data_IF_575671319474
#
_entry.id   IF_575671319474
#
_cell.length_a   1.000
_cell.length_b   1.000
_cell.length_c   1.000
_cell.angle_alpha   90.00
_cell.angle_beta   90.00
_cell.angle_gamma   90.00
#
_symmetry.space_group_name_H-M   'P 1'
#
loop_
_entity.id
_entity.type
_entity.pdbx_description
1 polymer ?
#
# COMPACT_ATOMS: atom_id res chain seq x y z
N UNK A 1 -12.16 8.67 1.00
CA UNK A 1 -11.80 9.26 -0.64
C UNK A 1 -12.37 10.65 -1.16
N UNK A 2 -13.30 10.84 -1.44
CA UNK A 2 -13.85 12.05 -2.21
C UNK A 2 -13.27 13.31 -1.83
N UNK A 3 -13.29 13.59 -0.36
CA UNK A 3 -12.97 14.69 0.21
C UNK A 3 -11.10 14.91 -0.17
N UNK A 4 -10.25 14.47 -0.49
CA UNK A 4 -8.75 14.47 -0.51
C UNK A 4 -8.35 14.33 -1.83
N UNK A 5 -9.61 13.78 -3.03
CA UNK A 5 -8.76 14.14 -4.36
C UNK A 5 -8.70 15.65 -5.21
N UNK A 6 -7.85 15.32 -5.92
CA UNK A 6 -8.20 16.19 -6.81
C UNK A 6 -9.25 16.21 -7.82
N UNK A 7 -10.01 17.34 -7.90
CA UNK A 7 -10.89 17.59 -9.12
C UNK A 7 -10.68 17.02 -10.48
N UNK A 8 -11.39 16.55 -11.09
CA UNK A 8 -10.92 15.56 -13.04
C UNK A 8 -10.56 16.54 -13.41
N UNK A 9 -11.01 17.71 -13.52
CA UNK A 9 -10.38 18.84 -14.36
C UNK A 9 -9.35 19.19 -13.67
N UNK A 10 -8.29 19.11 -12.76
CA UNK A 10 -7.07 19.95 -12.29
C UNK A 10 -6.16 19.31 -13.31
N UNK A 11 -5.14 20.31 -13.51
CA UNK A 11 -4.00 20.43 -14.40
C UNK A 11 -2.83 19.47 -14.50
N UNK A 12 -2.34 19.09 -14.94
CA UNK A 12 -1.07 17.99 -14.52
C UNK A 12 -0.18 19.25 -14.18
N UNK A 13 0.65 20.07 -15.04
CA UNK A 13 1.14 21.42 -14.48
C UNK A 13 0.29 22.60 -14.31
N UNK A 14 0.67 23.56 -13.31
CA UNK A 14 -0.15 24.62 -12.84
C UNK A 14 0.88 25.80 -13.12
N UNK A 15 1.70 25.70 -14.12
CA UNK A 15 3.01 26.26 -14.60
C UNK A 15 2.44 26.74 -16.20
N UNK A 16 1.85 26.29 -17.07
CA UNK A 16 1.31 26.02 -17.93
C UNK A 16 0.25 27.17 -18.54
N UNK A 17 -0.23 27.75 -16.92
CA UNK A 17 -1.61 28.49 -16.86
C UNK A 17 -0.83 30.18 -16.00
N UNK A 18 -2.04 31.14 -16.75
CA UNK A 18 -1.76 32.27 -16.09
C UNK A 18 -1.67 32.39 -14.44
N UNK A 19 -1.30 33.03 -13.13
CA UNK A 19 -1.04 33.01 -12.06
C UNK A 19 -3.08 33.44 -11.82
N UNK A 20 -3.76 33.69 -12.45
CA UNK A 20 -5.25 33.90 -12.08
C UNK A 20 -5.78 32.42 -12.33
N UNK A 21 -5.32 31.96 -13.24
CA UNK A 21 -6.32 30.76 -13.99
C UNK A 21 -5.56 29.36 -12.39
N UNK A 22 -4.33 29.69 -12.29
CA UNK A 22 -3.83 28.65 -10.78
C UNK A 22 -4.44 29.14 -10.32
N UNK A 23 -4.74 30.32 -9.54
CA UNK A 23 -5.31 30.40 -8.52
C UNK A 23 -7.01 29.79 -8.15
N UNK A 24 -7.47 30.45 -9.88
CA UNK A 24 -8.78 29.59 -9.71
C UNK A 24 -8.92 28.16 -9.64
N UNK A 25 -7.86 27.41 -10.41
CA UNK A 25 -7.74 25.83 -9.56
C UNK A 25 -7.48 25.31 -8.36
N UNK A 26 -6.43 25.78 -7.57
CA UNK A 26 -6.23 25.75 -6.22
C UNK A 26 -7.79 26.23 -5.40
N UNK A 27 -8.25 27.18 -5.38
CA UNK A 27 -9.89 27.50 -4.46
C UNK A 27 -10.80 26.08 -5.10
N UNK A 28 -10.66 25.46 -5.47
CA UNK A 28 -11.16 23.90 -6.12
C UNK A 28 -10.75 22.81 -4.85
N UNK A 29 -9.69 22.55 -4.66
CA UNK A 29 -9.03 21.69 -3.59
C UNK A 29 -9.62 22.05 -2.57
N UNK A 30 -10.02 21.12 -1.72
CA UNK A 30 -10.25 21.06 -0.02
C UNK A 30 -9.25 21.75 0.80
N UNK A 31 -9.85 23.09 1.07
CA UNK A 31 -9.13 23.61 1.53
C UNK A 31 -8.91 23.74 3.42
N UNK A 32 -9.91 22.88 3.60
CA UNK A 32 -9.22 22.35 5.42
C UNK A 32 -7.88 21.66 5.60
N UNK A 33 -7.18 22.86 6.55
CA UNK A 33 -5.95 22.43 6.71
C UNK A 33 -6.31 22.27 8.39
N UNK A 34 -6.93 22.42 9.10
CA UNK A 34 -7.12 22.11 10.53
C UNK A 34 -7.24 19.98 11.26
N UNK A 35 -7.01 20.18 12.19
CA UNK A 35 -6.36 18.98 12.51
C UNK A 35 -7.59 19.05 13.18
N UNK A 36 -8.29 17.78 13.06
CA UNK A 36 -9.18 17.07 14.16
C UNK A 36 -8.83 15.59 15.17
N UNK A 37 -9.34 16.16 16.90
CA UNK A 37 -8.73 15.87 17.93
C UNK A 37 -10.14 14.66 17.58
N UNK A 38 -10.16 13.10 18.53
CA UNK A 38 -11.12 12.53 18.59
C UNK A 38 -10.48 11.65 19.48
N UNK A 39 -11.10 10.78 20.26
CA UNK A 39 -10.91 9.39 21.37
C UNK A 39 -10.81 8.01 20.27
N UNK A 40 -9.84 8.00 20.89
CA UNK A 40 -9.48 6.45 19.64
C UNK A 40 -10.37 5.72 20.67
N UNK A 41 -11.14 4.56 19.73
CA UNK A 41 -11.82 3.72 19.90
C UNK A 41 -10.51 2.48 20.25
N UNK A 42 -10.89 1.07 20.78
CA UNK A 42 -10.20 -0.18 20.97
C UNK A 42 -10.26 -0.69 19.68
N UNK A 43 -8.75 -1.07 19.22
CA UNK A 43 -8.59 -1.85 17.96
C UNK A 43 -9.69 -3.14 18.12
N UNK A 44 -10.19 -3.12 16.48
CA UNK A 44 -11.00 -4.00 15.99
C UNK A 44 -10.56 -5.06 15.19
N UNK A 45 -10.70 -6.22 15.01
CA UNK A 45 -10.48 -7.04 14.49
C UNK A 45 -11.67 -7.85 14.02
N UNK A 46 -12.09 -8.25 13.04
CA UNK A 46 -13.32 -9.12 12.39
C UNK A 46 -12.98 -10.51 11.36
N UNK A 47 -13.05 -11.39 11.32
CA UNK A 47 -12.96 -12.47 10.85
C UNK A 47 -13.88 -13.20 10.37
N UNK A 48 -13.59 -13.60 8.79
CA UNK A 48 -14.72 -15.25 8.55
C UNK A 48 -14.38 -15.45 8.11
N UNK A 49 -14.32 -16.93 8.06
CA UNK A 49 -13.90 -18.17 7.17
C UNK A 49 -15.10 -19.21 7.10
N UNK A 50 -14.84 -19.65 5.88
CA UNK A 50 -15.78 -20.80 5.38
C UNK A 50 -15.04 -21.80 4.29
N UNK A 51 -15.41 -22.20 4.75
CA UNK A 51 -14.49 -24.01 3.69
C UNK A 51 -15.70 -25.00 3.54
N UNK A 52 -15.52 -25.47 2.62
CA UNK A 52 -16.45 -26.09 1.46
C UNK A 52 -16.53 -27.50 0.64
N UNK A 53 -16.47 -28.46 1.06
CA UNK A 53 -16.41 -29.25 0.02
C UNK A 53 -17.35 -30.14 -0.08
N UNK A 54 -18.40 -30.24 -1.37
CA UNK A 54 -19.15 -31.29 -1.68
C UNK A 54 -19.00 -31.96 -3.09
N UNK A 55 -19.93 -32.76 -3.43
CA UNK A 55 -19.81 -33.70 -4.24
C UNK A 55 -21.24 -33.53 -5.53
N UNK A 56 -21.03 -33.01 -6.67
CA UNK A 56 -22.12 -32.84 -7.79
C UNK A 56 -21.73 -33.75 -9.09
N UNK A 57 -22.95 -34.93 -9.29
CA UNK A 57 -22.63 -35.66 -10.22
C UNK A 57 -20.93 -36.25 -9.94
N UNK A 58 -20.43 -35.87 -10.92
CA UNK A 58 -19.05 -36.67 -11.19
C UNK A 58 -18.04 -35.34 -10.58
N UNK A 59 -18.50 -34.68 -10.29
CA UNK A 59 -17.79 -33.22 -9.80
C UNK A 59 -17.59 -33.34 -8.27
N UNK A 60 -16.24 -33.28 -7.93
CA UNK A 60 -16.08 -32.44 -6.21
C UNK A 60 -15.42 -31.31 -6.36
N UNK A 61 -16.59 -30.22 -6.12
CA UNK A 61 -16.16 -28.98 -5.75
C UNK A 61 -15.50 -28.59 -4.17
N UNK A 62 -14.63 -27.68 -4.29
CA UNK A 62 -14.17 -27.27 -3.47
C UNK A 62 -13.78 -25.79 -3.28
N UNK A 63 -14.22 -24.97 -2.17
CA UNK A 63 -14.40 -23.91 -1.74
C UNK A 63 -13.59 -23.54 -0.69
N UNK A 64 -13.17 -22.17 -0.86
CA UNK A 64 -12.55 -21.62 0.57
C UNK A 64 -12.71 -20.31 0.54
N UNK A 65 -13.48 -19.56 1.47
CA UNK A 65 -13.22 -17.54 1.79
C UNK A 65 -13.06 -17.54 2.81
N UNK A 66 -12.26 -16.40 2.95
CA UNK A 66 -12.16 -15.54 4.11
C UNK A 66 -12.26 -13.90 4.08
N UNK A 67 -12.72 -13.88 4.61
CA UNK A 67 -12.74 -12.05 4.83
C UNK A 67 -12.36 -11.94 5.75
N UNK A 68 -11.28 -10.80 6.13
CA UNK A 68 -10.66 -10.43 7.60
C UNK A 68 -11.37 -8.78 7.20
N UNK A 69 -11.53 -7.72 8.30
CA UNK A 69 -11.51 -6.51 8.84
C UNK A 69 -10.32 -6.07 9.94
N UNK A 70 -9.90 -5.10 9.84
CA UNK A 70 -9.06 -4.68 10.85
C UNK A 70 -9.20 -3.18 11.12
N UNK A 71 -9.35 -2.48 12.37
CA UNK A 71 -8.54 -0.87 12.26
C UNK A 71 -8.10 -0.79 13.63
N UNK A 72 -7.00 -0.08 13.88
CA UNK A 72 -6.59 0.35 14.86
C UNK A 72 -5.80 1.50 15.02
N UNK A 73 -5.40 1.45 15.91
CA UNK A 73 -4.73 3.33 16.17
C UNK A 73 -3.20 3.08 17.20
N UNK A 74 -2.42 3.82 16.33
CA UNK A 74 -1.04 3.84 16.77
C UNK A 74 -0.45 5.30 17.31
N UNK A 75 0.39 4.86 18.18
CA UNK A 75 0.53 6.58 19.23
C UNK A 75 2.21 6.04 19.08
N UNK A 76 3.01 6.71 18.62
CA UNK A 76 4.38 6.99 19.30
C UNK A 76 5.50 8.25 19.34
N UNK A 77 6.25 8.28 20.10
CA UNK A 77 7.00 9.29 20.40
C UNK A 77 8.35 9.54 19.74
N UNK A 78 9.04 9.94 18.98
CA UNK A 78 10.47 9.67 18.70
C UNK A 78 11.17 10.60 18.86
N UNK A 79 12.58 11.20 19.83
CA UNK A 79 13.71 12.07 19.45
C UNK A 79 14.62 11.57 18.27
N UNK A 80 14.16 12.88 17.95
CA UNK A 80 14.96 12.50 16.01
C UNK A 80 16.60 13.68 15.92
N UNK A 81 17.52 13.31 16.39
CA UNK A 81 18.54 13.96 16.40
C UNK A 81 19.60 13.67 15.66
N UNK A 82 20.17 14.60 14.96
CA UNK A 82 21.53 14.33 14.08
C UNK A 82 22.76 15.60 14.80
N UNK A 83 23.90 14.97 14.49
CA UNK A 83 25.13 15.76 14.61
C UNK A 83 25.97 15.94 13.36
N UNK A 84 26.71 16.79 13.68
CA UNK A 84 27.29 17.26 12.47
C UNK A 84 29.29 16.74 12.93
N UNK A 85 29.69 17.21 14.08
CA UNK A 85 30.91 16.38 14.24
C UNK A 85 30.81 16.40 16.09
N UNK A 86 32.28 15.67 16.33
CA UNK A 86 32.08 15.82 17.60
C UNK A 86 33.34 17.03 18.16
N UNK A 87 33.23 17.95 19.08
CA UNK A 87 34.15 18.50 19.14
C UNK A 87 35.25 18.06 20.81
N UNK A 88 36.08 18.15 20.00
CA UNK A 88 36.86 17.11 20.87
C UNK A 88 37.61 18.27 22.00
N UNK A 89 37.85 19.66 22.02
CA UNK A 89 38.08 20.26 22.93
C UNK A 89 37.25 20.82 23.88
N UNK A 90 35.62 20.40 23.74
CA UNK A 90 34.66 20.76 24.52
C UNK A 90 34.09 19.62 25.14
N UNK A 91 34.87 18.63 24.98
CA UNK A 91 33.81 17.18 24.70
C UNK A 91 32.23 17.07 24.87
N UNK A 92 32.35 17.53 23.62
CA UNK A 92 30.79 17.50 23.13
C UNK A 92 30.64 17.45 21.85
N UNK A 93 29.22 16.80 21.37
CA UNK A 93 28.75 16.86 20.22
C UNK A 93 27.96 17.73 19.77
N UNK A 94 28.25 18.47 18.59
CA UNK A 94 27.91 19.64 17.83
C UNK A 94 26.49 19.09 17.11
N UNK A 95 25.14 19.05 17.52
CA UNK A 95 23.96 19.07 17.02
C UNK A 95 23.75 19.83 15.48
N UNK A 96 23.22 18.95 14.65
CA UNK A 96 22.45 19.81 12.99
C UNK A 96 21.19 20.28 13.72
N UNK A 97 20.76 19.40 14.36
CA UNK A 97 19.42 19.34 14.38
C UNK A 97 18.83 18.58 15.72
N UNK A 98 17.78 19.13 16.48
CA UNK A 98 17.07 18.35 17.95
C UNK A 98 15.61 18.24 17.68
N UNK A 99 14.83 17.42 17.32
CA UNK A 99 13.58 17.14 17.12
C UNK A 99 12.88 16.02 17.77
N UNK A 100 11.65 16.48 18.58
CA UNK A 100 10.79 15.37 19.27
C UNK A 100 9.54 15.61 17.70
N UNK A 101 9.51 14.23 17.79
CA UNK A 101 8.44 13.87 16.77
C UNK A 101 6.90 13.05 17.90
N UNK A 102 5.94 13.60 17.40
CA UNK A 102 4.77 12.93 17.98
C UNK A 102 3.89 12.45 16.75
N UNK A 103 3.53 11.20 16.53
CA UNK A 103 3.23 10.61 15.41
C UNK A 103 1.53 9.94 15.98
N UNK A 104 0.41 10.26 15.34
CA UNK A 104 -0.71 9.63 15.58
C UNK A 104 -1.57 8.63 14.29
N UNK A 105 -1.28 7.66 14.41
CA UNK A 105 -2.21 6.66 12.86
C UNK A 105 -2.94 6.32 12.96
N UNK A 106 -3.99 5.90 12.44
CA UNK A 106 -5.33 5.17 12.36
C UNK A 106 -4.78 4.29 10.95
N UNK A 107 -4.96 2.79 11.41
CA UNK A 107 -4.63 1.85 10.35
C UNK A 107 -5.73 0.86 10.32
N UNK A 108 -6.14 1.09 8.65
CA UNK A 108 -7.66 0.11 8.54
C UNK A 108 -7.00 -0.45 7.67
N UNK A 109 -7.38 -2.25 7.68
CA UNK A 109 -7.30 -3.16 6.47
C UNK A 109 -8.46 -3.89 5.92
N UNK A 110 -8.97 -4.49 5.29
CA UNK A 110 -9.55 -5.27 4.64
C UNK A 110 -9.04 -6.37 3.87
N UNK A 111 -9.09 -7.37 4.20
CA UNK A 111 -8.87 -8.75 3.03
C UNK A 111 -9.70 -9.62 2.48
N UNK A 112 -9.72 -10.44 1.43
CA UNK A 112 -10.81 -11.15 0.97
C UNK A 112 -10.01 -12.61 0.05
N UNK A 113 -9.85 -13.56 0.57
CA UNK A 113 -10.33 -14.74 -0.74
C UNK A 113 -11.26 -15.23 -0.73
N UNK A 114 -11.31 -15.93 -2.19
CA UNK A 114 -12.13 -16.78 -2.93
C UNK A 114 -11.42 -17.68 -3.60
N UNK A 115 -11.48 -18.52 -3.13
CA UNK A 115 -11.02 -19.84 -4.07
C UNK A 115 -11.82 -20.95 -4.26
N UNK A 116 -11.65 -21.17 -5.21
CA UNK A 116 -12.60 -22.79 -5.91
C UNK A 116 -11.79 -23.49 -7.11
N UNK A 117 -12.02 -25.12 -6.47
CA UNK A 117 -11.23 -26.11 -7.13
C UNK A 117 -12.61 -26.97 -6.99
N UNK A 118 -12.34 -27.57 -8.50
CA UNK A 118 -13.50 -28.37 -9.32
C UNK A 118 -12.51 -29.06 -10.12
N UNK A 119 -12.96 -30.81 -9.37
CA UNK A 119 -12.26 -31.64 -9.96
C UNK A 119 -13.25 -32.93 -10.70
N UNK A 120 -12.87 -33.49 -11.56
CA UNK A 120 -13.80 -34.66 -12.44
C UNK A 120 -12.64 -35.33 -12.90
N UNK A 121 -12.47 -36.78 -12.62
CA UNK A 121 -11.81 -37.71 -12.97
C UNK A 121 -10.38 -37.28 -12.94
N UNK A 122 -9.79 -37.00 -14.22
CA UNK A 122 -8.22 -36.65 -14.05
C UNK A 122 -8.33 -35.49 -14.46
N UNK A 123 -8.96 -34.12 -14.58
CA UNK A 123 -8.69 -32.92 -14.83
C UNK A 123 -9.77 -32.00 -13.40
N UNK A 124 -8.51 -30.67 -13.15
CA UNK A 124 -8.89 -30.12 -11.46
C UNK A 124 -8.97 -28.98 -12.66
N UNK A 125 -9.84 -27.98 -12.10
CA UNK A 125 -9.51 -26.42 -12.41
C UNK A 125 -9.57 -25.80 -11.39
N UNK A 126 -8.89 -24.85 -11.05
CA UNK A 126 -8.58 -23.85 -9.62
C UNK A 126 -8.91 -22.35 -10.21
N UNK A 127 -9.73 -21.47 -9.64
CA UNK A 127 -10.00 -20.31 -9.59
C UNK A 127 -9.50 -19.87 -8.17
N UNK A 128 -8.41 -19.13 -8.35
CA UNK A 128 -7.72 -18.44 -7.12
C UNK A 128 -7.94 -16.88 -7.25
N UNK A 129 -8.68 -16.13 -5.74
CA UNK A 129 -8.56 -14.72 -5.93
C UNK A 129 -8.21 -14.25 -4.67
N UNK A 130 -7.58 -13.23 -4.28
CA UNK A 130 -7.22 -12.71 -3.31
C UNK A 130 -7.03 -11.26 -3.99
N UNK A 131 -7.89 -10.09 -2.32
CA UNK A 131 -7.74 -9.12 -2.47
C UNK A 131 -7.47 -8.84 -1.37
N UNK A 132 -6.65 -7.46 -1.14
CA UNK A 132 -6.42 -6.55 -0.15
C UNK A 132 -6.49 -4.93 -0.12
N UNK A 133 -6.53 -4.24 0.76
CA UNK A 133 -6.79 -2.94 0.92
C UNK A 133 -6.40 -2.64 2.41
N UNK A 134 -5.59 -1.63 2.47
CA UNK A 134 -4.84 -0.93 3.53
C UNK A 134 -4.93 0.54 3.66
N UNK A 135 -5.88 1.24 4.46
CA UNK A 135 -5.43 2.60 4.49
C UNK A 135 -5.41 2.76 5.73
N UNK A 136 -4.10 3.69 5.49
CA UNK A 136 -3.30 4.24 6.89
C UNK A 136 -3.18 6.12 6.63
N UNK A 137 -3.73 6.68 8.08
CA UNK A 137 -4.30 7.74 7.71
C UNK A 137 -3.09 8.15 9.38
N UNK A 138 -2.35 9.19 8.97
CA UNK A 138 -1.24 9.81 9.47
C UNK A 138 -1.26 11.08 10.10
N UNK A 139 -0.83 11.20 11.56
CA UNK A 139 -0.47 12.72 11.64
C UNK A 139 0.95 12.93 12.35
N UNK A 140 1.96 13.54 11.87
CA UNK A 140 2.66 13.62 12.29
C UNK A 140 3.23 15.03 12.44
N UNK A 141 3.76 15.80 14.32
CA UNK A 141 4.19 16.53 14.71
C UNK A 141 5.26 16.77 15.19
N UNK A 142 6.36 17.93 14.51
CA UNK A 142 7.42 18.14 14.53
C UNK A 142 8.03 19.49 15.28
N UNK A 143 8.77 18.91 16.78
CA UNK A 143 9.17 20.57 17.54
C UNK A 143 10.45 19.90 17.52
N UNK A 144 11.36 21.42 17.21
CA UNK A 144 12.83 21.27 17.94
C UNK A 144 13.48 22.17 17.32
N UNK A 145 14.93 22.61 17.54
CA UNK A 145 15.56 23.44 16.84
C UNK A 145 16.79 22.66 15.83
N UNK A 146 16.19 23.16 14.90
CA UNK A 146 17.60 23.35 13.86
C UNK A 146 18.53 24.48 13.43
N UNK A 147 20.12 23.88 14.31
CA UNK A 147 21.02 24.76 14.64
C UNK A 147 21.61 25.08 13.86
N UNK A 148 21.58 24.52 12.40
CA UNK A 148 21.73 24.62 11.04
C UNK A 148 21.41 26.16 10.21
N UNK A 149 20.23 26.27 10.26
CA UNK A 149 19.37 27.83 10.36
C UNK A 149 19.04 28.53 11.54
N UNK A 150 19.47 28.28 12.85
CA UNK A 150 19.27 28.45 13.99
C UNK A 150 17.78 29.31 14.25
N UNK A 151 17.06 28.12 14.09
CA UNK A 151 15.53 28.14 13.91
C UNK A 151 14.83 27.08 14.83
N UNK A 152 14.08 27.40 15.68
CA UNK A 152 13.22 26.60 16.58
C UNK A 152 11.82 26.40 15.45
N UNK A 153 11.75 25.67 14.89
CA UNK A 153 10.71 24.69 13.67
C UNK A 153 9.50 23.94 14.74
N UNK A 154 8.17 24.20 14.08
CA UNK A 154 7.23 23.73 14.63
C UNK A 154 6.65 23.28 13.06
N UNK A 155 6.56 21.64 12.63
CA UNK A 155 6.20 21.20 11.86
C UNK A 155 5.15 20.23 11.78
N UNK A 156 4.06 20.08 11.17
CA UNK A 156 3.27 18.65 11.18
C UNK A 156 2.61 18.19 9.40
N UNK A 157 2.77 17.29 9.47
CA UNK A 157 2.44 16.77 8.42
C UNK A 157 1.12 15.24 8.50
N UNK A 158 -0.14 15.54 7.36
CA UNK A 158 -1.26 14.95 7.66
C UNK A 158 -1.39 14.28 6.40
N UNK A 159 -1.27 12.91 6.60
CA UNK A 159 -1.11 12.15 5.54
C UNK A 159 -1.90 10.80 5.44
N UNK A 160 -2.59 10.59 4.03
CA UNK A 160 -3.72 9.03 4.14
C UNK A 160 -2.63 8.38 2.72
N UNK A 161 -2.31 7.23 3.15
CA UNK A 161 -1.95 6.57 2.44
C UNK A 161 -3.09 4.99 1.94
N UNK A 162 -3.44 4.96 1.09
CA UNK A 162 -4.26 3.90 0.41
C UNK A 162 -3.75 2.73 -0.78
N UNK A 163 -3.14 1.93 -0.16
CA UNK A 163 -3.11 0.15 -1.20
C UNK A 163 -3.78 -0.38 -1.01
N UNK A 164 -4.31 -0.87 -2.57
CA UNK A 164 -4.87 -2.05 -2.47
C UNK A 164 -4.05 -3.04 -3.92
N UNK A 165 -4.76 -4.10 -3.48
CA UNK A 165 -3.67 -4.99 -4.37
C UNK A 165 -4.94 -6.28 -4.61
N UNK A 166 -5.16 -6.87 -5.49
CA UNK A 166 -6.24 -7.82 -6.52
C UNK A 166 -5.09 -8.88 -7.06
N UNK A 167 -5.59 -9.65 -6.92
CA UNK A 167 -4.78 -10.94 -7.47
C UNK A 167 -5.73 -12.10 -8.02
N UNK A 168 -6.03 -12.13 -9.42
CA UNK A 168 -6.84 -13.86 -9.79
C UNK A 168 -6.13 -14.32 -10.54
N UNK A 169 -6.53 -15.58 -10.50
CA UNK A 169 -5.46 -16.62 -11.06
C UNK A 169 -6.60 -17.50 -11.91
N UNK A 170 -6.96 -18.37 -12.80
CA UNK A 170 -7.29 -19.84 -13.07
C UNK A 170 -6.65 -20.20 -13.32
N UNK A 171 -6.70 -21.82 -13.28
CA UNK A 171 -5.58 -22.70 -13.63
C UNK A 171 -6.03 -24.17 -14.03
N UNK A 172 -5.47 -24.92 -14.34
CA UNK A 172 -6.54 -26.47 -15.04
C UNK A 172 -4.84 -27.36 -15.00
N UNK A 173 -5.26 -28.55 -13.99
CA UNK A 173 -4.49 -29.57 -13.78
C UNK A 173 -5.35 -30.74 -14.81
N UNK A 174 -4.45 -31.37 -15.70
CA UNK A 174 -4.86 -32.43 -16.24
C UNK A 174 -3.90 -33.26 -16.34
N UNK A 175 -4.45 -34.51 -16.25
CA UNK A 175 -3.48 -36.28 -16.35
C UNK A 175 -4.17 -36.09 -17.24
N UNK A 176 -3.09 -37.40 -18.48
CA UNK A 176 -3.64 -37.67 -19.54
C UNK A 176 -3.12 -39.17 -19.03
N UNK A 177 -3.64 -39.57 -20.50
CA UNK A 177 -3.08 -41.18 -20.62
C UNK A 177 -2.48 -41.93 -19.50
N UNK A 178 -3.08 -42.70 -19.04
CA UNK A 178 -2.87 -43.83 -17.78
C UNK A 178 -1.68 -43.16 -16.77
N UNK A 179 -1.57 -41.60 -16.82
CA UNK A 179 -0.83 -41.33 -15.57
C UNK A 179 0.41 -40.89 -16.15
N UNK A 180 0.94 -41.11 -17.58
CA UNK A 180 2.12 -40.61 -18.15
C UNK A 180 2.13 -39.32 -18.62
N UNK A 181 1.24 -38.78 -18.81
CA UNK A 181 1.12 -37.18 -19.23
C UNK A 181 0.50 -36.13 -18.53
N UNK A 182 1.24 -35.09 -18.08
CA UNK A 182 0.13 -33.88 -17.02
C UNK A 182 0.67 -32.75 -18.25
N UNK A 183 -0.56 -31.92 -18.18
CA UNK A 183 -0.18 -30.38 -18.26
C UNK A 183 -1.29 -29.73 -17.57
N UNK A 184 -0.39 -29.15 -16.81
CA UNK A 184 -0.93 -27.39 -15.88
C UNK A 184 -0.50 -26.36 -16.41
N UNK A 185 -1.59 -25.39 -16.09
CA UNK A 185 -1.75 -24.12 -17.14
C UNK A 185 -2.33 -23.11 -15.55
N UNK A 186 -2.05 -22.08 -16.42
CA UNK A 186 -2.46 -20.82 -15.37
C UNK A 186 -2.40 -19.04 -16.07
N UNK A 187 -3.60 -18.95 -15.95
CA UNK A 187 -3.94 -17.83 -16.67
C UNK A 187 -4.31 -16.41 -15.13
N UNK A 188 -3.26 -15.74 -14.99
CA UNK A 188 -3.07 -14.41 -13.84
C UNK A 188 -3.47 -13.37 -14.39
N UNK A 189 -4.87 -12.21 -13.54
CA UNK A 189 -4.24 -10.99 -13.46
C UNK A 189 -3.97 -10.08 -11.92
N UNK A 190 -2.93 -9.44 -12.03
CA UNK A 190 -2.80 -8.63 -10.74
C UNK A 190 -3.15 -7.20 -11.29
N UNK A 191 -3.34 -6.72 -9.68
CA UNK A 191 -3.74 -5.31 -9.81
C UNK A 191 -3.32 -4.41 -8.75
N UNK A 192 -2.14 -3.48 -8.63
CA UNK A 192 -1.51 -2.90 -7.13
C UNK A 192 -2.31 -1.52 -7.53
N UNK A 193 -2.67 -0.98 -6.39
CA UNK A 193 -2.57 0.32 -6.34
C UNK A 193 -1.87 1.10 -5.17
N UNK A 194 -1.31 2.40 -5.26
CA UNK A 194 -0.70 3.14 -4.14
C UNK A 194 -0.99 4.68 -4.93
N UNK A 195 -2.45 5.20 -3.29
CA UNK A 195 -2.95 6.42 -3.46
C UNK A 195 -2.01 6.97 -2.39
N UNK A 196 -1.45 8.69 -2.60
CA UNK A 196 -1.41 9.21 -1.84
C UNK A 196 -2.09 10.60 -2.29
N UNK A 197 -3.61 10.90 -1.56
CA UNK A 197 -4.59 12.07 -1.67
C UNK A 197 -4.12 13.03 -0.43
N UNK A 198 -3.80 13.99 -1.23
CA UNK A 198 -3.13 15.20 0.04
C UNK A 198 -2.94 14.98 1.11
N UNK A 199 -1.51 14.89 0.73
CA UNK A 199 -0.42 14.85 2.14
C UNK A 199 -0.14 16.21 1.93
N UNK A 200 -0.53 16.93 3.67
CA UNK A 200 -0.28 18.46 4.11
C UNK A 200 0.81 18.10 4.53
N UNK A 201 1.52 19.38 4.01
CA UNK A 201 3.17 19.68 5.34
C UNK A 201 2.81 21.03 5.46
N UNK A 202 2.91 21.45 7.09
CA UNK A 202 2.94 23.02 7.23
C UNK A 202 3.81 22.92 7.91
N UNK A 203 5.45 23.98 7.62
CA UNK A 203 6.20 24.18 8.27
C UNK A 203 6.10 25.61 9.00
N UNK A 204 5.97 25.72 10.36
CA UNK A 204 6.26 26.96 10.85
C UNK A 204 7.22 27.27 11.37
N UNK A 205 8.01 28.53 11.88
CA UNK A 205 9.41 28.85 12.53
C UNK A 205 8.85 29.75 13.45
N UNK A 206 9.61 29.89 14.85
CA UNK A 206 9.44 31.12 15.59
C UNK A 206 9.99 32.58 15.15
N UNK A 207 8.76 32.84 15.06
CA UNK A 207 9.18 34.65 15.55
C UNK A 207 9.40 35.46 16.74
N UNK A 208 10.88 35.16 16.67
CA UNK A 208 11.61 35.82 18.29
C UNK A 208 11.42 37.26 18.05
N UNK A 209 11.37 38.03 17.06
CA UNK A 209 11.04 39.48 17.40
C UNK A 209 9.29 40.19 18.43
N UNK A 210 8.66 38.95 18.60
CA UNK A 210 7.63 38.93 19.37
C UNK A 210 7.45 38.33 20.56
N UNK A 211 7.74 39.28 21.48
CA UNK A 211 8.15 38.82 23.30
C UNK A 211 6.72 38.49 24.15
N UNK A 212 5.76 38.32 23.55
CA UNK A 212 4.71 38.36 24.55
C UNK A 212 4.04 37.13 24.58
N UNK A 213 3.72 36.01 23.45
CA UNK A 213 3.97 34.54 23.03
C UNK A 213 4.80 34.21 22.15
N UNK A 214 5.04 32.95 22.29
CA UNK A 214 6.00 32.33 20.78
C UNK A 214 5.07 31.96 19.79
N UNK A 215 5.08 32.82 19.20
CA UNK A 215 4.71 33.35 18.14
C UNK A 215 5.11 32.30 16.34
N UNK A 216 4.69 31.11 16.00
CA UNK A 216 5.04 30.42 15.05
C UNK A 216 4.50 31.06 14.26
N UNK A 217 5.61 31.80 13.10
CA UNK A 217 4.67 31.91 11.28
C UNK A 217 4.98 30.60 10.21
N UNK A 218 3.87 30.83 9.49
CA UNK A 218 3.85 29.69 8.25
C UNK A 218 4.93 30.38 7.36
N UNK A 219 5.84 29.54 6.98
CA UNK A 219 7.10 29.63 6.31
C UNK A 219 6.84 28.76 4.79
N UNK A 220 6.35 27.95 4.92
CA UNK A 220 5.85 26.55 3.77
C UNK A 220 4.88 25.46 3.91
N UNK A 221 4.03 26.21 3.75
CA UNK A 221 2.99 25.16 3.51
C UNK A 221 2.65 23.89 2.12
N UNK A 222 3.03 22.83 1.85
CA UNK A 222 2.80 21.97 1.30
C UNK A 222 1.69 21.30 0.76
N UNK A 223 1.53 20.81 -0.54
CA UNK A 223 0.07 19.37 -0.60
C UNK A 223 0.88 18.69 -2.01
N UNK A 224 0.93 17.13 -1.47
CA UNK A 224 1.24 16.29 -2.58
C UNK A 224 -0.03 15.52 -2.88
N UNK A 225 0.27 15.22 -4.22
CA UNK A 225 -1.11 14.45 -4.48
C UNK A 225 0.20 12.98 -5.43
N UNK A 226 0.05 11.53 -5.33
CA UNK A 226 0.25 10.93 -5.74
C UNK A 226 -1.00 9.67 -5.77
N UNK A 227 -0.88 9.03 -7.19
CA UNK A 227 -1.79 8.22 -7.84
C UNK A 227 -0.92 7.16 -8.63
N UNK A 228 -0.42 6.00 -8.32
CA UNK A 228 -0.07 4.49 -8.90
C UNK A 228 -0.63 3.65 -9.32
N UNK A 229 -1.02 3.17 -10.12
CA UNK A 229 -1.78 2.02 -10.94
C UNK A 229 -0.25 0.51 -11.24
N UNK A 230 -0.87 -0.36 -11.19
CA UNK A 230 0.21 -1.33 -11.78
C UNK A 230 -1.03 -2.34 -12.52
N UNK A 231 -0.49 -2.80 -13.51
CA UNK A 231 -1.29 -3.83 -14.20
C UNK A 231 -0.69 -5.07 -14.66
N UNK A 232 -0.69 -6.24 -13.63
CA UNK A 232 -0.17 -7.20 -14.58
C UNK A 232 -0.84 -8.47 -14.94
N UNK A 233 -0.84 -9.19 -16.63
CA UNK A 233 -1.39 -10.42 -16.81
C UNK A 233 -0.33 -11.42 -17.11
N UNK A 234 -0.56 -12.71 -16.88
CA UNK A 234 0.08 -13.52 -17.22
C UNK A 234 -0.22 -15.02 -17.20
N UNK A 235 0.27 -15.76 -18.25
CA UNK A 235 0.07 -16.50 -18.97
C UNK A 235 1.15 -17.88 -18.35
N UNK A 236 1.24 -18.90 -18.31
CA UNK A 236 2.14 -20.13 -17.88
C UNK A 236 1.53 -21.45 -18.61
N UNK A 237 2.03 -22.47 -19.50
CA UNK A 237 1.54 -23.75 -19.45
C UNK A 237 2.72 -24.56 -19.05
N UNK A 238 3.25 -25.60 -18.83
CA UNK A 238 3.68 -26.63 -18.38
C UNK A 238 2.93 -27.98 -19.02
N UNK A 239 3.60 -28.92 -19.77
CA UNK A 239 4.06 -30.41 -19.58
C UNK A 239 4.62 -31.16 -19.28
N UNK A 240 4.07 -32.11 -18.48
CA UNK A 240 5.38 -33.03 -18.11
C UNK A 240 4.78 -34.41 -19.13
N UNK A 241 5.91 -35.03 -19.09
CA UNK A 241 5.56 -36.84 -19.75
C UNK A 241 6.62 -37.76 -18.73
N UNK A 242 6.24 -38.87 -18.14
CA UNK A 242 6.67 -40.04 -17.59
C UNK A 242 6.83 -41.17 -18.62
N UNK A 243 7.93 -41.40 -18.88
CA UNK A 243 8.44 -42.22 -19.46
C UNK A 243 8.95 -43.35 -19.06
N UNK A 244 8.22 -44.52 -18.80
CA UNK A 244 8.12 -46.17 -18.54
C UNK A 244 9.17 -46.56 -19.47
N UNK A 245 10.88 -47.13 -18.97
CA UNK A 245 11.59 -48.10 -19.96
C UNK A 245 12.12 -48.99 -18.84
N UNK A 246 12.37 -49.35 -17.45
CA UNK A 246 11.97 -50.48 -17.22
C UNK A 246 11.79 -50.49 -15.57
N UNK A 247 11.67 -51.36 -14.83
CA UNK A 247 10.74 -51.50 -13.91
C UNK A 247 11.98 -50.35 -12.53
N UNK A 248 13.38 -50.20 -12.92
CA UNK A 248 13.79 -49.61 -12.31
C UNK A 248 14.26 -48.14 -12.92
N UNK A 249 13.95 -47.21 -13.82
CA UNK A 249 14.23 -46.46 -14.70
C UNK A 249 12.94 -45.70 -15.31
N UNK A 250 12.53 -45.04 -14.95
CA UNK A 250 10.98 -44.19 -15.42
C UNK A 250 11.72 -42.52 -15.30
N UNK A 251 12.51 -42.35 -16.29
CA UNK A 251 12.48 -41.11 -16.50
C UNK A 251 11.64 -39.63 -16.54
N UNK A 252 11.70 -38.47 -16.44
CA UNK A 252 10.38 -37.50 -16.53
C UNK A 252 11.09 -36.36 -16.97
N UNK A 253 10.46 -36.24 -18.56
CA UNK A 253 10.63 -35.08 -18.83
C UNK A 253 9.48 -33.88 -18.64
N UNK A 254 9.98 -32.42 -18.62
CA UNK A 254 8.91 -31.18 -18.17
C UNK A 254 9.67 -30.28 -19.14
N UNK A 255 8.56 -29.82 -19.50
CA UNK A 255 9.11 -28.56 -20.41
C UNK A 255 7.84 -27.24 -20.57
N UNK A 256 8.01 -26.11 -20.44
CA UNK A 256 6.83 -25.16 -20.22
C UNK A 256 7.28 -24.11 -21.28
N UNK A 257 6.45 -23.07 -20.74
CA UNK A 257 6.23 -21.74 -21.31
C UNK A 257 5.56 -20.25 -20.53
N UNK A 258 6.02 -19.77 -20.16
CA UNK A 258 5.55 -18.65 -19.25
C UNK A 258 5.90 -16.81 -20.26
N UNK A 259 4.57 -16.17 -20.37
CA UNK A 259 4.67 -14.96 -20.75
C UNK A 259 3.85 -14.21 -19.18
N UNK A 260 4.80 -12.87 -19.66
CA UNK A 260 3.91 -11.40 -18.48
C UNK A 260 3.99 -10.37 -19.45
N UNK A 261 2.77 -9.67 -19.14
CA UNK A 261 2.77 -8.14 -19.48
C UNK A 261 2.65 -7.61 -18.15
N UNK A 262 3.19 -6.13 -18.04
CA UNK A 262 3.00 -5.34 -16.99
C UNK A 262 3.19 -4.02 -17.71
N UNK A 263 2.19 -3.16 -16.86
CA UNK A 263 1.73 -1.43 -17.60
C UNK A 263 1.76 -0.91 -16.21
N UNK A 264 2.31 0.27 -15.85
CA UNK A 264 2.06 0.95 -15.57
C UNK A 264 1.35 2.28 -15.27
#
# INVERSE_FOLDING_TARGET
>A
AGLRGLPSSFPSHLGDYSTEEAAAFTRRINQRWGINRFTAVPDQKISLTSHRSYDVGDWRIGNITNMNWSTGYDYSETVNNNYIAYDVANDASRPRFEYNDVRYKNISKLGALFNWSFMKGNHKYEFRNFFSQRGVSALTQREGMNYYSDKAIRKWESLYTGRTTYSGQLGGTHTLQENTGKVDWTAGYAFASYREPDRKIVNSILDETKTDLPNYYVSDPMRYYQDLKDHSVSLAANYEHKFTVSDKFAPVLNGGVYGEYKSR
#
